data_IF_692098652194
#
_entry.id   IF_692098652194
#
_cell.length_a   1.000
_cell.length_b   1.000
_cell.length_c   1.000
_cell.angle_alpha   90.00
_cell.angle_beta   90.00
_cell.angle_gamma   90.00
#
_symmetry.space_group_name_H-M   'P 1'
#
loop_
_entity.id
_entity.type
_entity.pdbx_description
1 polymer ?
#
# COMPACT_ATOMS: atom_id res chain seq x y z
N UNK A 1 -31.08 -58.68 2.78
CA UNK A 1 -30.29 -57.91 1.88
C UNK A 1 -30.75 -56.39 1.92
N UNK A 2 -30.05 -55.51 1.74
CA UNK A 2 -30.73 -54.50 1.31
C UNK A 2 -30.22 -54.38 -0.29
N UNK A 3 -30.97 -54.09 -0.60
CA UNK A 3 -30.68 -54.01 -3.06
C UNK A 3 -30.31 -52.52 -2.73
N UNK A 4 -29.03 -52.65 -3.38
CA UNK A 4 -28.68 -51.31 -3.71
C UNK A 4 -29.66 -51.19 -4.96
N UNK A 5 -30.15 -50.15 -4.89
CA UNK A 5 -30.55 -48.86 -5.44
C UNK A 5 -29.87 -48.37 -7.03
N UNK A 6 -29.77 -49.12 -8.29
CA UNK A 6 -28.78 -48.66 -8.95
C UNK A 6 -29.49 -47.01 -9.41
N UNK A 7 -28.80 -45.75 -9.19
CA UNK A 7 -28.85 -44.65 -9.33
C UNK A 7 -29.00 -44.80 -10.67
N UNK A 8 -29.95 -44.04 -11.50
CA UNK A 8 -30.31 -43.93 -13.06
C UNK A 8 -28.79 -42.98 -13.54
N UNK A 9 -28.76 -42.47 -14.84
CA UNK A 9 -27.87 -41.94 -15.41
C UNK A 9 -28.16 -40.19 -15.28
N UNK A 10 -29.32 -39.97 -15.39
CA UNK A 10 -30.02 -38.84 -14.85
C UNK A 10 -29.72 -38.16 -13.42
N UNK A 11 -29.66 -39.30 -12.77
CA UNK A 11 -29.54 -38.68 -10.81
C UNK A 11 -27.96 -38.91 -10.98
N UNK A 12 -26.82 -39.63 -11.54
CA UNK A 12 -26.11 -39.32 -11.43
C UNK A 12 -25.40 -37.63 -12.25
N UNK A 13 -25.83 -37.33 -13.35
CA UNK A 13 -25.77 -36.24 -13.86
C UNK A 13 -26.58 -34.81 -13.07
N UNK A 14 -27.43 -35.23 -12.24
CA UNK A 14 -27.95 -34.02 -11.36
C UNK A 14 -26.88 -33.99 -10.29
N UNK A 15 -26.62 -35.05 -9.71
CA UNK A 15 -25.84 -35.14 -8.08
C UNK A 15 -24.30 -34.49 -8.88
N UNK A 16 -23.87 -34.57 -10.08
CA UNK A 16 -22.63 -33.63 -10.53
C UNK A 16 -22.58 -32.19 -10.67
N UNK A 17 -24.37 -31.98 -11.35
CA UNK A 17 -24.67 -30.45 -10.93
C UNK A 17 -24.45 -29.81 -9.72
N UNK A 18 -25.29 -30.84 -8.64
CA UNK A 18 -24.87 -30.10 -7.66
C UNK A 18 -23.91 -29.44 -6.68
N UNK A 19 -22.76 -30.67 -7.02
CA UNK A 19 -21.77 -31.03 -6.80
C UNK A 19 -21.03 -29.79 -7.07
N UNK A 20 -20.69 -29.26 -8.33
CA UNK A 20 -20.45 -28.35 -8.92
C UNK A 20 -20.65 -27.06 -8.56
N UNK A 21 -21.70 -26.73 -8.30
CA UNK A 21 -22.70 -25.42 -8.47
C UNK A 21 -22.18 -25.24 -6.81
N UNK A 22 -22.10 -26.23 -6.18
CA UNK A 22 -21.89 -26.18 -4.48
C UNK A 22 -20.13 -25.65 -4.72
N UNK A 23 -19.47 -26.35 -5.52
CA UNK A 23 -17.69 -25.50 -5.19
C UNK A 23 -17.60 -24.54 -6.15
N UNK A 24 -18.67 -24.08 -6.72
CA UNK A 24 -18.72 -22.70 -7.56
C UNK A 24 -18.97 -21.86 -6.37
N UNK A 25 -20.24 -21.64 -5.76
CA UNK A 25 -20.63 -21.18 -4.24
C UNK A 25 -19.56 -20.61 -3.42
N UNK A 26 -18.73 -22.06 -3.02
CA UNK A 26 -17.58 -21.95 -2.27
C UNK A 26 -17.12 -21.01 -2.93
N UNK A 27 -16.26 -21.40 -3.70
CA UNK A 27 -15.08 -20.15 -4.66
C UNK A 27 -15.72 -18.93 -5.03
N UNK A 28 -17.08 -18.80 -4.87
CA UNK A 28 -17.43 -16.88 -5.05
C UNK A 28 -17.67 -16.59 -3.57
N UNK A 29 -18.02 -17.20 -2.39
CA UNK A 29 -18.35 -17.42 -1.03
C UNK A 29 -17.07 -17.01 -0.28
N UNK A 30 -16.13 -17.87 -0.78
CA UNK A 30 -14.65 -17.88 0.69
C UNK A 30 -13.24 -17.65 -0.32
N UNK A 31 -13.23 -17.64 -1.35
CA UNK A 31 -11.94 -17.78 -2.28
C UNK A 31 -11.64 -16.50 -2.76
N UNK A 32 -13.13 -16.13 -3.63
CA UNK A 32 -12.74 -14.67 -4.44
C UNK A 32 -12.80 -13.56 -3.36
N UNK A 33 -13.36 -13.57 -2.57
CA UNK A 33 -13.48 -12.30 -1.26
C UNK A 33 -12.31 -12.32 -0.49
N UNK A 34 -10.84 -13.00 -0.78
CA UNK A 34 -9.77 -13.29 -0.45
C UNK A 34 -8.56 -12.44 -0.82
N UNK A 35 -8.82 -11.38 -1.28
CA UNK A 35 -7.56 -10.40 -1.62
C UNK A 35 -6.04 -10.44 -1.68
N UNK A 36 -5.78 -11.17 -0.45
CA UNK A 36 -4.47 -12.16 -0.28
C UNK A 36 -3.93 -13.27 -0.18
N UNK A 37 -5.19 -13.60 -0.71
CA UNK A 37 -4.72 -15.28 -0.98
C UNK A 37 -3.80 -15.92 -2.02
N UNK A 38 -2.99 -15.37 -2.98
CA UNK A 38 -1.98 -15.56 -3.96
C UNK A 38 -1.03 -14.30 -3.74
N UNK A 39 -0.75 -13.72 -2.66
CA UNK A 39 0.05 -12.57 -2.42
C UNK A 39 1.20 -13.48 -1.23
N UNK A 40 2.59 -12.79 -2.01
CA UNK A 40 3.17 -13.63 -0.78
C UNK A 40 3.74 -12.45 -0.10
N UNK A 41 3.71 -13.02 1.42
CA UNK A 41 4.22 -11.94 2.07
C UNK A 41 5.68 -11.83 2.74
N UNK A 42 6.25 -11.27 2.94
CA UNK A 42 7.68 -11.06 2.99
C UNK A 42 7.82 -10.70 4.71
N UNK A 43 8.76 -11.83 5.64
CA UNK A 43 9.51 -11.74 6.22
C UNK A 43 10.66 -10.92 6.63
N UNK A 44 10.19 -9.89 7.07
CA UNK A 44 12.05 -8.85 6.86
C UNK A 44 12.73 -9.74 7.72
N UNK A 45 12.39 -9.69 9.03
CA UNK A 45 13.70 -10.72 9.55
C UNK A 45 14.32 -12.12 8.82
N UNK A 46 13.91 -12.49 7.66
CA UNK A 46 14.62 -13.35 7.22
C UNK A 46 15.27 -13.18 5.63
N UNK A 47 15.37 -11.57 5.53
CA UNK A 47 15.73 -10.82 4.75
C UNK A 47 17.30 -10.08 5.05
N UNK A 48 18.39 -10.26 4.22
CA UNK A 48 19.65 -9.24 4.61
C UNK A 48 19.93 -8.06 3.80
N UNK A 49 20.06 -7.24 4.72
CA UNK A 49 20.36 -5.41 4.21
C UNK A 49 21.17 -4.74 4.74
N UNK A 50 22.04 -4.41 3.56
CA UNK A 50 23.04 -3.61 3.55
C UNK A 50 23.17 -2.60 4.81
N UNK A 51 21.98 -1.64 4.82
CA UNK A 51 21.76 -0.96 5.56
C UNK A 51 20.68 -0.68 6.61
N UNK A 52 20.54 -1.61 7.43
CA UNK A 52 19.32 -1.86 8.26
C UNK A 52 18.59 -0.78 8.67
N UNK A 53 19.08 0.05 9.85
CA UNK A 53 18.85 1.50 10.01
C UNK A 53 18.00 2.34 8.76
N UNK A 54 18.12 2.37 7.41
CA UNK A 54 17.41 3.01 6.24
C UNK A 54 16.38 1.94 5.84
N UNK A 55 16.15 0.97 6.19
CA UNK A 55 15.07 -0.05 5.65
C UNK A 55 13.80 0.55 6.75
N UNK A 56 12.71 0.46 6.30
CA UNK A 56 10.62 0.71 6.60
C UNK A 56 10.61 -0.43 6.41
N UNK A 57 9.70 -1.25 7.25
CA UNK A 57 8.37 -2.03 6.97
C UNK A 57 7.62 -1.49 7.06
N UNK A 58 6.52 -1.36 5.96
CA UNK A 58 5.26 -0.76 5.69
C UNK A 58 4.43 -2.48 6.17
N UNK A 59 3.50 -2.56 6.79
CA UNK A 59 2.36 -3.50 7.29
C UNK A 59 1.08 -3.11 6.47
N UNK A 60 0.80 -3.89 5.87
CA UNK A 60 -0.84 -3.49 5.27
C UNK A 60 -1.32 -4.92 5.49
N UNK A 61 -2.66 -5.05 5.08
CA UNK A 61 -3.95 -5.99 5.18
C UNK A 61 -3.42 -7.48 4.70
N UNK A 62 -2.51 -7.67 3.74
CA UNK A 62 -1.92 -8.51 2.75
C UNK A 62 -0.35 -8.72 2.70
N UNK A 63 0.16 -8.01 3.84
CA UNK A 63 1.40 -8.35 4.08
C UNK A 63 2.72 -7.16 4.38
N UNK A 64 3.78 -7.45 4.27
CA UNK A 64 4.77 -6.60 4.44
C UNK A 64 5.39 -5.25 3.36
N UNK A 65 5.85 -4.76 3.04
CA UNK A 65 6.09 -3.74 2.13
C UNK A 65 7.56 -3.52 2.35
N UNK A 66 8.72 -4.06 1.86
CA UNK A 66 9.84 -2.96 1.95
C UNK A 66 10.30 -1.97 1.89
N UNK A 67 10.78 -1.35 2.33
CA UNK A 67 11.25 0.05 1.99
C UNK A 67 12.83 0.74 2.12
N UNK A 68 13.65 1.18 1.00
CA UNK A 68 15.01 1.10 1.14
C UNK A 68 14.80 2.57 1.82
N UNK A 69 15.25 3.47 2.38
CA UNK A 69 15.31 4.88 2.48
C UNK A 69 16.71 6.05 1.45
N UNK A 70 16.45 7.15 1.16
CA UNK A 70 17.64 7.59 0.54
C UNK A 70 18.13 9.39 1.13
N UNK A 71 18.61 8.38 2.66
CA UNK A 71 19.35 9.75 3.25
C UNK A 71 20.48 10.34 3.00
N UNK A 72 20.94 9.52 2.11
CA UNK A 72 21.80 10.49 0.81
C UNK A 72 21.42 11.52 -0.02
N UNK A 73 20.34 11.35 -0.69
CA UNK A 73 19.71 11.80 -1.48
C UNK A 73 18.72 13.00 -1.22
N UNK A 74 17.59 12.81 -0.05
CA UNK A 74 16.89 13.45 0.41
C UNK A 74 16.93 13.57 1.63
N UNK A 75 18.29 14.16 2.83
CA UNK A 75 18.26 14.12 3.89
C UNK A 75 17.60 14.30 5.02
N UNK A 76 16.67 15.20 4.71
CA UNK A 76 15.70 16.46 5.98
C UNK A 76 14.54 15.86 5.72
N UNK A 77 13.76 15.38 4.57
CA UNK A 77 12.86 14.50 4.13
C UNK A 77 12.87 13.35 4.36
N UNK A 78 13.96 12.23 4.49
CA UNK A 78 14.00 10.74 5.59
C UNK A 78 14.32 11.26 6.77
N UNK A 79 15.23 12.43 7.03
CA UNK A 79 14.92 12.69 8.41
C UNK A 79 12.97 12.84 9.10
N UNK A 80 12.61 13.70 8.91
CA UNK A 80 11.22 13.86 8.80
C UNK A 80 10.26 12.46 8.49
N UNK A 81 10.19 12.02 7.79
CA UNK A 81 9.92 10.63 7.45
C UNK A 81 9.82 9.40 8.76
N UNK A 82 11.49 9.66 8.90
CA UNK A 82 11.97 8.64 10.24
C UNK A 82 11.25 9.39 11.50
N UNK A 83 11.51 10.73 12.11
CA UNK A 83 11.06 10.72 12.82
C UNK A 83 9.82 10.28 13.25
N UNK A 84 8.13 10.55 12.22
CA UNK A 84 6.87 9.96 11.85
C UNK A 84 6.86 8.75 11.93
N UNK A 85 7.48 8.01 12.10
CA UNK A 85 7.98 6.46 11.65
C UNK A 85 7.85 6.14 13.11
N UNK A 86 9.01 7.07 14.03
CA UNK A 86 9.28 6.38 15.14
C UNK A 86 8.49 7.21 16.39
N UNK A 87 7.27 8.13 16.05
CA UNK A 87 6.56 8.56 16.40
C UNK A 87 5.10 7.73 16.69
N UNK A 88 4.88 6.54 15.15
CA UNK A 88 3.95 6.05 15.01
C UNK A 88 2.86 6.70 14.49
N UNK A 89 3.03 8.28 13.53
CA UNK A 89 2.14 8.76 13.54
C UNK A 89 1.67 7.94 11.97
N UNK A 90 1.84 7.50 11.03
CA UNK A 90 1.32 6.57 10.48
C UNK A 90 0.81 5.31 10.59
N UNK A 91 0.67 5.10 11.69
CA UNK A 91 -0.39 3.72 12.45
C UNK A 91 -2.21 3.99 11.82
N UNK A 92 -2.38 3.43 11.28
CA UNK A 92 -4.19 3.79 11.07
C UNK A 92 -4.23 4.76 9.98
N UNK A 93 -2.98 4.80 9.29
CA UNK A 93 -3.60 6.43 8.15
C UNK A 93 -4.11 5.69 6.72
N UNK A 94 -5.04 6.19 6.13
CA UNK A 94 -5.37 5.98 5.01
C UNK A 94 -4.99 6.20 3.87
N UNK A 95 -4.55 4.84 3.21
CA UNK A 95 -4.08 5.34 1.05
C UNK A 95 -5.51 5.89 0.64
N UNK A 96 -5.28 7.07 0.62
CA UNK A 96 -6.67 8.06 0.59
C UNK A 96 -6.67 8.54 -0.87
N UNK A 97 -5.36 8.42 -1.64
CA UNK A 97 -5.90 8.71 -3.05
C UNK A 97 -5.01 7.49 -3.73
N UNK A 98 -5.68 6.53 -4.41
CA UNK A 98 -4.69 5.46 -5.44
C UNK A 98 -5.49 5.78 -6.84
N UNK A 99 -4.74 6.03 -7.74
CA UNK A 99 -4.55 5.84 -9.14
C UNK A 99 -3.86 4.42 -9.68
N UNK A 100 -4.85 4.23 -9.97
CA UNK A 100 -5.15 2.28 -10.23
C UNK A 100 -3.71 2.32 -12.22
N UNK A 101 -2.71 1.79 -11.12
CA UNK A 101 -1.22 1.04 -11.88
C UNK A 101 -0.25 2.68 -12.31
N UNK A 102 -0.86 3.55 -11.29
CA UNK A 102 0.28 4.65 -11.45
C UNK A 102 0.57 4.93 -10.27
N UNK A 103 0.07 4.88 -9.07
CA UNK A 103 0.43 5.56 -7.38
C UNK A 103 -0.41 5.20 -6.40
N UNK A 104 -0.10 4.63 -5.54
CA UNK A 104 -0.75 4.68 -4.03
C UNK A 104 -0.29 6.30 -3.49
N UNK A 105 -1.10 7.03 -2.42
CA UNK A 105 -0.82 7.86 -1.49
C UNK A 105 -1.29 7.66 -0.10
N UNK A 106 -1.06 8.40 0.66
CA UNK A 106 -0.97 8.29 2.19
C UNK A 106 -0.09 9.33 2.51
N UNK A 107 -0.51 8.90 3.98
CA UNK A 107 0.22 10.20 4.76
C UNK A 107 -0.85 11.65 5.53
N UNK A 108 -1.50 11.38 4.95
CA UNK A 108 -2.92 12.65 5.49
C UNK A 108 -2.84 12.01 7.34
N UNK A 109 -2.21 12.88 8.39
CA UNK A 109 -2.18 12.56 9.82
C UNK A 109 -3.07 13.07 10.43
N UNK A 110 -3.88 13.77 9.91
CA UNK A 110 -5.25 15.13 10.17
C UNK A 110 -5.98 14.36 9.67
N UNK A 111 -6.66 13.90 8.48
CA UNK A 111 -8.11 13.44 8.35
C UNK A 111 -8.09 11.93 7.55
N UNK A 112 -6.83 11.43 8.06
CA UNK A 112 -6.64 10.44 7.30
C UNK A 112 -6.51 8.83 7.94
N UNK A 113 -7.17 9.53 9.63
CA UNK A 113 -6.80 8.22 10.46
C UNK A 113 -8.12 7.34 11.01
N UNK A 114 -8.34 6.12 10.61
CA UNK A 114 -8.92 4.88 10.59
C UNK A 114 -10.25 5.46 11.45
N UNK A 115 -10.09 5.71 13.10
CA UNK A 115 -11.29 5.86 13.74
C UNK A 115 -11.69 7.58 13.13
N UNK A 116 -11.44 8.29 12.25
CA UNK A 116 -11.63 9.82 12.25
C UNK A 116 -11.59 9.56 11.22
N UNK A 117 -11.54 9.28 10.12
CA UNK A 117 -11.31 9.32 8.44
C UNK A 117 -12.76 10.48 7.82
N UNK A 118 -12.07 11.76 7.40
CA UNK A 118 -12.85 12.24 6.91
C UNK A 118 -12.46 12.80 5.85
N UNK A 119 -13.23 12.29 4.83
CA UNK A 119 -13.34 11.99 3.52
C UNK A 119 -13.53 13.85 2.40
N UNK A 120 -14.57 14.63 3.36
CA UNK A 120 -14.36 15.61 2.91
C UNK A 120 -12.92 16.41 2.75
N UNK A 121 -12.37 16.16 3.85
CA UNK A 121 -11.10 17.22 4.04
C UNK A 121 -9.81 16.36 3.75
N UNK A 122 -9.65 14.72 3.45
CA UNK A 122 -8.34 14.01 3.04
C UNK A 122 -7.13 14.67 1.94
N UNK A 123 -6.25 14.78 2.34
CA UNK A 123 -5.56 14.93 0.94
C UNK A 123 -4.66 16.19 1.55
N UNK A 124 -5.80 17.46 2.87
CA UNK A 124 -5.37 18.22 3.29
C UNK A 124 -4.59 18.91 4.25
N UNK A 125 -4.67 17.56 4.88
CA UNK A 125 -4.22 17.37 6.33
C UNK A 125 -2.91 17.28 6.64
N UNK A 126 -1.89 18.18 7.41
CA UNK A 126 -0.78 17.81 8.06
C UNK A 126 -0.21 17.48 9.35
N UNK A 127 1.26 17.39 9.09
CA UNK A 127 1.70 16.85 10.43
C UNK A 127 1.68 17.34 11.88
N UNK A 128 1.18 18.84 11.83
CA UNK A 128 1.83 19.66 12.31
C UNK A 128 3.18 20.31 13.10
N UNK A 129 3.62 19.46 12.13
CA UNK A 129 5.10 19.90 12.31
C UNK A 129 5.87 21.05 11.47
N UNK A 130 4.98 21.40 10.90
CA UNK A 130 5.21 22.33 9.48
C UNK A 130 5.95 21.93 8.11
N UNK A 131 5.98 22.32 6.82
CA UNK A 131 6.14 21.86 5.57
C UNK A 131 7.92 21.79 5.89
N UNK A 132 8.48 20.81 4.89
CA UNK A 132 9.56 21.11 4.32
C UNK A 132 10.72 21.40 3.37
N UNK A 133 11.51 22.12 2.96
CA UNK A 133 11.64 22.09 1.18
C UNK A 133 11.77 20.99 0.77
N UNK A 134 11.92 21.15 -0.49
CA UNK A 134 11.94 20.29 -1.69
C UNK A 134 13.38 19.57 -1.52
N UNK A 135 13.55 18.90 -1.90
CA UNK A 135 14.95 18.07 -2.32
C UNK A 135 15.04 17.30 -3.33
N UNK A 136 14.69 18.09 -4.55
CA UNK A 136 14.76 17.87 -5.96
C UNK A 136 16.90 17.07 -6.28
N UNK A 137 16.48 16.19 -7.18
CA UNK A 137 17.85 16.01 -7.81
C UNK A 137 16.96 15.03 -9.12
N UNK A 138 18.59 15.54 -9.74
CA UNK A 138 18.32 14.60 -11.36
C UNK A 138 18.92 13.81 -11.75
N UNK A 139 19.47 12.72 -10.64
CA UNK A 139 19.91 11.27 -10.36
C UNK A 139 19.44 10.27 -10.15
N UNK A 140 17.93 10.73 -9.73
CA UNK A 140 17.11 9.57 -9.26
C UNK A 140 15.93 9.77 -10.11
N UNK A 141 15.95 8.43 -10.92
CA UNK A 141 14.86 7.92 -11.88
C UNK A 141 13.53 7.77 -10.64
N UNK A 142 12.41 8.24 -11.07
CA UNK A 142 11.09 7.94 -11.07
C UNK A 142 10.90 6.61 -11.53
N UNK A 143 10.83 5.45 -11.39
CA UNK A 143 10.35 4.22 -11.22
C UNK A 143 9.23 3.36 -10.59
N UNK A 144 8.63 2.20 -10.87
CA UNK A 144 7.98 1.86 -10.21
C UNK A 144 8.28 1.22 -9.04
N UNK A 145 7.66 1.41 -7.88
CA UNK A 145 8.72 1.08 -6.57
C UNK A 145 9.04 2.44 -5.81
N UNK A 146 9.44 3.61 -6.53
CA UNK A 146 10.11 4.62 -6.16
C UNK A 146 8.81 5.66 -4.92
N UNK A 147 9.61 5.90 -3.66
CA UNK A 147 8.30 6.62 -2.98
C UNK A 147 9.04 7.94 -2.76
N UNK A 148 8.16 9.11 -2.96
CA UNK A 148 8.22 10.41 -2.85
C UNK A 148 7.49 10.99 -1.84
N UNK A 149 7.63 12.01 -1.50
CA UNK A 149 6.70 13.10 -0.61
C UNK A 149 5.64 14.03 -1.80
N UNK A 150 4.61 13.64 -1.19
CA UNK A 150 3.74 14.73 -1.93
C UNK A 150 3.61 16.43 -1.45
N UNK A 151 3.77 16.82 -2.42
CA UNK A 151 3.48 18.54 -2.00
C UNK A 151 1.91 19.22 -2.84
N UNK A 152 1.83 20.11 -2.43
CA UNK A 152 0.78 21.27 -3.51
C UNK A 152 1.26 21.21 -4.64
N UNK A 153 0.69 22.28 -5.49
CA UNK A 153 0.79 22.77 -6.71
C UNK A 153 2.66 23.89 -6.35
N UNK A 154 2.76 24.06 -5.11
CA UNK A 154 4.09 24.98 -5.02
C UNK A 154 5.33 23.83 -4.02
N UNK A 155 6.54 24.23 -4.59
CA UNK A 155 7.47 23.71 -4.06
C UNK A 155 7.65 24.34 -2.27
N UNK A 156 8.50 23.36 -1.90
CA UNK A 156 8.60 23.49 -0.25
C UNK A 156 7.63 23.44 0.23
N UNK A 157 6.43 22.55 0.01
CA UNK A 157 5.19 22.20 0.89
C UNK A 157 5.09 21.11 1.37
N UNK A 158 6.07 20.17 1.08
CA UNK A 158 6.51 18.84 1.73
C UNK A 158 6.38 18.71 2.95
N UNK A 159 5.32 17.43 3.46
CA UNK A 159 5.15 17.31 5.21
C UNK A 159 5.19 15.96 5.56
N UNK A 160 3.93 15.29 5.60
CA UNK A 160 3.71 13.71 5.86
C UNK A 160 3.45 12.92 4.78
N UNK A 161 2.84 13.49 3.94
CA UNK A 161 2.42 12.96 2.86
C UNK A 161 3.00 12.16 1.95
N UNK A 162 2.97 10.90 1.49
CA UNK A 162 3.84 10.19 0.78
C UNK A 162 3.35 9.15 -0.40
N UNK A 163 3.88 8.66 -1.68
CA UNK A 163 3.38 8.17 -2.52
C UNK A 163 4.68 7.37 -3.43
N UNK A 164 3.72 6.20 -3.47
CA UNK A 164 4.17 5.04 -3.92
C UNK A 164 3.94 4.60 -5.44
N UNK A 165 5.15 4.57 -6.21
CA UNK A 165 4.76 4.54 -7.89
C UNK A 165 4.84 3.18 -8.22
N UNK A 166 3.36 2.72 -9.04
CA UNK A 166 3.30 1.45 -9.00
C UNK A 166 3.71 1.21 -10.18
N UNK A 167 4.02 2.31 -11.27
CA UNK A 167 4.65 2.21 -12.72
C UNK A 167 5.49 3.12 -12.95
N UNK A 168 6.76 3.27 -13.83
CA UNK A 168 7.85 4.41 -14.20
C UNK A 168 6.62 5.52 -14.40
N UNK A 169 7.28 6.49 -13.85
CA UNK A 169 6.79 8.09 -13.81
C UNK A 169 7.87 8.71 -14.11
N UNK A 170 9.00 8.84 -15.61
CA UNK A 170 9.77 10.28 -15.37
C UNK A 170 9.84 11.20 -15.58
N UNK A 171 8.43 11.99 -15.71
CA UNK A 171 7.70 12.94 -15.51
C UNK A 171 7.71 13.92 -14.15
N UNK A 172 8.50 12.86 -12.77
CA UNK A 172 8.11 12.93 -11.46
C UNK A 172 9.50 13.44 -11.17
N UNK A 173 10.43 13.22 -12.24
CA UNK A 173 11.86 13.56 -11.94
C UNK A 173 12.04 14.91 -11.67
N UNK A 174 12.99 15.50 -10.71
CA UNK A 174 13.01 17.03 -10.79
C UNK A 174 11.40 17.71 -10.30
N UNK A 175 10.59 16.98 -10.05
CA UNK A 175 9.38 17.77 -9.85
C UNK A 175 8.86 17.76 -8.38
N UNK A 176 9.48 15.78 -7.74
CA UNK A 176 8.96 15.34 -6.46
C UNK A 176 10.18 15.27 -5.73
N UNK A 177 10.38 15.26 -4.37
CA UNK A 177 11.39 14.53 -3.71
C UNK A 177 11.16 12.96 -3.44
N UNK A 178 12.52 12.23 -4.14
CA UNK A 178 12.49 11.63 -3.73
C UNK A 178 12.79 10.80 -2.37
N UNK A 179 12.19 9.50 -1.70
CA UNK A 179 12.86 9.31 0.04
C UNK A 179 12.92 7.89 -0.23
N UNK A 180 12.59 7.08 -0.97
CA UNK A 180 13.49 6.04 -0.93
C UNK A 180 12.71 5.20 -2.09
N UNK A 181 13.02 3.90 -2.07
CA UNK A 181 12.57 2.72 -3.25
C UNK A 181 11.60 1.51 -2.41
N UNK A 182 10.70 0.67 -2.97
CA UNK A 182 10.16 -0.49 -2.57
C UNK A 182 10.92 -1.49 -2.88
N UNK A 183 11.43 -2.52 -2.03
CA UNK A 183 12.95 -3.37 -2.61
C UNK A 183 12.19 -4.63 -2.53
N UNK A 184 11.24 -4.87 -1.40
CA UNK A 184 10.20 -6.17 -1.98
C UNK A 184 8.57 -5.57 -1.30
N UNK A 185 8.00 -6.69 -2.22
CA UNK A 185 6.12 -6.13 -1.84
C UNK A 185 5.68 -5.36 -2.35
N UNK A 186 6.03 -4.94 -3.80
CA UNK A 186 5.45 -3.83 -4.64
C UNK A 186 4.02 -4.38 -4.82
N UNK A 187 4.08 -5.62 -5.32
CA UNK A 187 2.84 -6.43 -5.87
C UNK A 187 1.96 -6.19 -4.94
N UNK A 188 1.93 -6.44 -3.67
CA UNK A 188 0.96 -6.41 -2.28
C UNK A 188 0.27 -4.70 -2.48
N UNK A 189 0.97 -3.48 -3.02
CA UNK A 189 0.07 -2.56 -3.26
C UNK A 189 -0.56 -2.44 -4.42
N UNK A 190 -0.93 -3.36 -5.12
CA UNK A 190 -2.18 -3.87 -6.13
C UNK A 190 -3.05 -4.30 -5.21
N UNK A 191 -3.41 -4.62 -3.94
CA UNK A 191 -4.30 -5.01 -3.10
C UNK A 191 -5.35 -3.44 -3.17
N UNK A 192 -4.62 -2.49 -2.61
CA UNK A 192 -5.48 -1.54 -1.88
C UNK A 192 -6.34 -1.24 -2.69
N UNK A 193 -7.07 -0.53 -2.20
CA UNK A 193 -8.70 -0.25 -2.56
C UNK A 193 -8.65 1.05 -3.53
N UNK A 194 -8.57 0.64 -4.67
CA UNK A 194 -9.50 1.58 -5.60
C UNK A 194 -10.76 2.40 -5.91
N UNK A 195 -11.02 3.27 -5.98
CA UNK A 195 -11.92 4.18 -6.55
C UNK A 195 -12.18 4.56 -8.09
N UNK A 196 -12.98 3.49 -8.64
CA UNK A 196 -12.75 3.72 -10.01
C UNK A 196 -13.49 5.20 -11.06
N UNK A 197 -14.45 5.88 -9.76
CA UNK A 197 -14.86 6.87 -10.12
C UNK A 197 -14.10 8.58 -9.84
N UNK A 198 -13.16 8.18 -9.03
CA UNK A 198 -12.57 8.93 -8.48
C UNK A 198 -10.76 8.59 -7.90
N UNK A 199 -9.98 9.46 -7.75
CA UNK A 199 -9.06 9.26 -7.43
C UNK A 199 -8.29 9.40 -6.15
N UNK A 200 -9.30 9.88 -5.46
CA UNK A 200 -9.83 9.64 -3.72
C UNK A 200 -10.99 8.63 -3.07
N UNK A 201 -10.17 7.75 -2.35
CA UNK A 201 -10.84 6.30 -2.22
C UNK A 201 -11.93 6.48 -1.27
N UNK A 202 -13.25 6.53 -0.97
CA UNK A 202 -14.48 6.86 -0.03
C UNK A 202 -14.02 5.31 1.14
N UNK A 203 -13.65 4.48 0.90
CA UNK A 203 -13.41 3.44 2.08
C UNK A 203 -12.15 3.10 1.65
N UNK A 204 -10.79 3.13 2.43
CA UNK A 204 -9.45 2.88 1.58
C UNK A 204 -9.12 2.04 2.77
N UNK A 205 -8.10 1.58 2.08
CA UNK A 205 -7.58 0.40 2.78
C UNK A 205 -6.69 1.49 4.09
N UNK A 206 -6.04 0.70 4.92
CA UNK A 206 -5.08 1.29 5.98
C UNK A 206 -3.31 0.97 5.90
N UNK A 207 -2.79 1.61 6.73
CA UNK A 207 -1.78 1.41 7.07
C UNK A 207 -1.66 0.82 8.97
N UNK A 208 -1.36 -0.86 8.68
CA UNK A 208 -1.57 -1.16 9.66
C UNK A 208 -0.60 -1.26 10.66
N UNK A 209 0.45 -0.87 10.48
CA UNK A 209 1.46 -0.28 10.99
C UNK A 209 2.89 0.25 10.17
N UNK A 210 3.70 1.11 10.46
CA UNK A 210 5.21 1.71 9.42
C UNK A 210 5.87 1.88 10.61
N UNK A 211 7.00 0.94 10.53
CA UNK A 211 8.44 0.63 11.45
C UNK A 211 9.51 0.76 10.68
N UNK A 212 10.60 1.14 11.37
CA UNK A 212 12.21 1.42 10.91
C UNK A 212 12.48 -0.18 11.53
N UNK A 213 13.34 -0.91 10.33
CA UNK A 213 13.29 -2.42 10.98
C UNK A 213 14.66 -3.01 12.61
N UNK A 214 14.97 -1.75 12.40
CA UNK A 214 16.08 -1.42 13.76
C UNK A 214 15.11 -0.95 15.34
N UNK A 215 13.75 -0.84 15.23
CA UNK A 215 13.33 -0.77 16.01
C UNK A 215 12.14 -1.68 17.04
#
# INVERSE_FOLDING_TARGET
MIEKVKQSTSEKLLLALFVVLGLIAIYIFFILPQKCLFIKNYNPQELSFQNPKDIVVLNVDCGNIIIELYPNVSPKSVERFKMLITQKKYDNIAFHRVIKNVLVQSGDLEFGKKDNYNYLYIGSGKSGYGTINSELNDQTEFKAGTVGLARTSKLNTEDSQFFILLEDAPLFKEEYTPIGEVIYGLEILDTIAVDHRREYVLRPDFINSLRLLDQ
#
